data_IF_216199494815
#
_entry.id   IF_216199494815
#
_cell.length_a   1.000
_cell.length_b   1.000
_cell.length_c   1.000
_cell.angle_alpha   90.00
_cell.angle_beta   90.00
_cell.angle_gamma   90.00
#
_symmetry.space_group_name_H-M   'P 1'
#
loop_
_entity.id
_entity.type
_entity.pdbx_description
1 polymer ?
#
# COMPACT_ATOMS: atom_id res chain seq x y z
N UNK A 1 18.39 -11.40 -11.99
CA UNK A 1 17.27 -11.44 -12.43
C UNK A 1 15.92 -10.97 -11.88
N UNK A 2 15.64 -11.97 -10.85
CA UNK A 2 14.68 -11.54 -10.14
C UNK A 2 14.04 -10.10 -9.52
N UNK A 3 15.27 -9.38 -8.95
CA UNK A 3 15.26 -8.09 -8.82
C UNK A 3 14.58 -7.28 -9.55
N UNK A 4 15.49 -7.28 -11.05
CA UNK A 4 14.72 -6.56 -12.26
C UNK A 4 13.56 -6.35 -12.56
N UNK A 5 13.12 -7.71 -12.59
CA UNK A 5 11.52 -7.83 -12.73
C UNK A 5 10.79 -7.75 -11.86
N UNK A 6 10.88 -7.23 -10.21
CA UNK A 6 10.41 -6.94 -9.09
C UNK A 6 10.33 -5.42 -9.56
N UNK A 7 11.72 -4.83 -9.36
CA UNK A 7 11.45 -3.21 -9.74
C UNK A 7 10.82 -2.60 -10.79
N UNK A 8 10.75 -3.64 -11.97
CA UNK A 8 9.73 -3.13 -13.04
C UNK A 8 8.43 -3.01 -12.47
N UNK A 9 7.88 -4.68 -12.05
CA UNK A 9 6.26 -4.60 -11.49
C UNK A 9 6.35 -3.25 -11.00
N UNK A 10 7.01 -2.86 -9.40
CA UNK A 10 6.99 -1.98 -8.70
C UNK A 10 6.86 -0.66 -9.45
N UNK A 11 7.70 -0.49 -10.61
CA UNK A 11 7.57 1.02 -11.19
C UNK A 11 6.18 0.76 -11.64
N UNK A 12 5.59 -0.19 -12.49
CA UNK A 12 4.18 0.10 -12.71
C UNK A 12 3.23 0.31 -11.74
N UNK A 13 3.34 -0.41 -10.74
CA UNK A 13 2.39 0.14 -9.46
C UNK A 13 2.30 1.50 -9.71
N UNK A 14 3.46 2.11 -9.26
CA UNK A 14 3.79 3.75 -9.17
C UNK A 14 3.19 4.36 -10.41
N UNK A 15 3.33 4.25 -11.48
CA UNK A 15 2.65 4.76 -12.50
C UNK A 15 0.75 4.25 -12.86
N UNK A 16 0.35 3.21 -12.19
CA UNK A 16 -0.30 2.76 -12.34
C UNK A 16 -1.59 3.89 -10.94
N UNK A 17 -0.58 4.50 -9.76
CA UNK A 17 -1.06 5.23 -8.61
C UNK A 17 -1.03 6.58 -9.31
N UNK A 18 -0.13 6.97 -10.15
CA UNK A 18 -0.32 8.58 -10.44
C UNK A 18 -1.34 8.69 -11.69
N UNK A 19 -1.37 7.41 -12.63
CA UNK A 19 -2.72 7.58 -13.74
C UNK A 19 -4.05 7.66 -12.50
N UNK A 20 -4.37 7.00 -11.47
CA UNK A 20 -5.42 6.84 -10.45
C UNK A 20 -5.93 7.90 -10.11
N UNK A 21 -4.81 9.14 -9.89
CA UNK A 21 -4.45 10.09 -9.05
C UNK A 21 -4.68 9.92 -7.25
N UNK A 22 -4.42 10.98 -6.82
CA UNK A 22 -4.28 10.78 -5.18
C UNK A 22 -5.63 10.82 -4.67
N UNK A 23 -6.13 9.83 -3.97
CA UNK A 23 -7.23 9.34 -3.63
C UNK A 23 -8.68 8.66 -4.00
N UNK A 24 -8.16 8.99 -5.22
CA UNK A 24 -9.41 7.99 -6.39
C UNK A 24 -9.86 6.35 -6.34
N UNK A 25 -9.77 6.24 -4.95
CA UNK A 25 -10.45 4.90 -4.56
C UNK A 25 -11.31 3.68 -6.07
N UNK A 26 -11.93 4.35 -6.81
CA UNK A 26 -12.54 3.94 -7.94
C UNK A 26 -11.92 3.28 -9.26
N UNK A 27 -11.32 4.66 -9.40
CA UNK A 27 -9.95 4.48 -10.38
C UNK A 27 -8.38 3.37 -10.17
N UNK A 28 -8.53 3.33 -8.58
CA UNK A 28 -7.30 2.52 -8.33
C UNK A 28 -8.17 0.89 -8.25
N UNK A 29 -9.20 0.60 -7.62
CA UNK A 29 -10.05 -0.40 -8.22
C UNK A 29 -10.37 -1.01 -9.32
N UNK A 30 -10.60 -0.09 -10.51
CA UNK A 30 -10.95 -0.39 -11.81
C UNK A 30 -9.35 -0.53 -12.03
N UNK A 31 -8.32 -0.36 -11.92
CA UNK A 31 -7.05 -0.89 -12.25
C UNK A 31 -6.51 -1.82 -11.80
N UNK A 32 -7.00 -2.32 -10.79
CA UNK A 32 -6.60 -3.44 -9.93
C UNK A 32 -7.48 -5.05 -10.45
N UNK A 33 -8.29 -4.26 -10.89
CA UNK A 33 -9.97 -5.43 -11.30
C UNK A 33 -8.81 -5.65 -12.89
N UNK A 34 -8.54 -4.81 -13.50
CA UNK A 34 -7.71 -5.24 -14.90
C UNK A 34 -6.57 -6.05 -14.83
N UNK A 35 -5.95 -6.41 -14.48
CA UNK A 35 -4.51 -7.25 -13.72
C UNK A 35 -5.30 -8.53 -13.71
N UNK A 36 -4.26 -9.36 -14.65
CA UNK A 36 -4.06 -10.86 -14.42
C UNK A 36 -3.86 -11.38 -12.89
N UNK A 37 -4.55 -12.08 -12.31
CA UNK A 37 -4.55 -13.34 -11.04
C UNK A 37 -2.89 -13.12 -10.29
N UNK A 38 -1.79 -13.57 -11.10
CA UNK A 38 -0.36 -13.50 -10.32
C UNK A 38 0.15 -12.18 -10.36
N UNK A 39 -0.03 -11.15 -11.76
CA UNK A 39 -0.16 -9.40 -11.27
C UNK A 39 -0.50 -8.77 -10.13
N UNK A 40 -2.13 -9.13 -10.09
CA UNK A 40 -2.32 -8.60 -8.81
C UNK A 40 -2.07 -9.36 -7.43
N UNK A 41 -1.93 -10.62 -7.13
CA UNK A 41 -1.30 -10.90 -5.69
C UNK A 41 -0.22 -10.57 -5.89
N UNK A 42 0.93 -9.91 -6.52
CA UNK A 42 2.03 -9.48 -6.70
C UNK A 42 2.02 -8.02 -6.13
N UNK A 43 1.23 -6.70 -6.75
CA UNK A 43 0.64 -5.62 -6.28
C UNK A 43 0.00 -5.95 -4.88
N UNK A 44 -0.49 -6.55 -4.83
CA UNK A 44 -1.26 -6.65 -3.54
C UNK A 44 -0.26 -6.86 -2.22
N UNK A 45 0.72 -7.97 -2.45
CA UNK A 45 1.96 -8.30 -2.09
C UNK A 45 2.63 -7.26 -1.72
N UNK A 46 3.30 -6.71 -2.42
CA UNK A 46 4.41 -5.50 -2.53
C UNK A 46 3.43 -4.14 -1.68
N UNK A 47 2.35 -3.63 -2.07
CA UNK A 47 2.09 -3.12 -1.58
C UNK A 47 1.81 -3.34 -0.21
N UNK A 48 1.67 -4.45 0.17
CA UNK A 48 1.67 -4.74 1.90
C UNK A 48 3.00 -4.19 2.47
N UNK A 49 3.71 -4.67 2.16
CA UNK A 49 5.26 -4.58 1.96
C UNK A 49 5.47 -3.44 2.14
N UNK A 50 5.04 -2.74 1.45
CA UNK A 50 6.00 -1.32 1.65
C UNK A 50 4.79 -0.85 2.50
N UNK A 51 3.39 -0.88 2.80
CA UNK A 51 2.49 -0.74 4.28
C UNK A 51 3.30 -0.46 5.47
N UNK A 52 3.75 -1.96 5.57
CA UNK A 52 4.66 -2.75 6.88
C UNK A 52 5.72 -1.83 7.29
N UNK A 53 6.40 -1.61 6.38
CA UNK A 53 7.78 -0.87 6.01
C UNK A 53 7.18 0.51 6.48
N UNK A 54 6.35 1.37 6.35
CA UNK A 54 5.75 2.84 6.59
C UNK A 54 5.64 2.41 7.88
N UNK A 55 4.58 1.55 8.54
CA UNK A 55 3.79 1.69 9.60
C UNK A 55 4.94 0.97 10.72
N UNK A 56 6.03 0.31 10.77
CA UNK A 56 7.38 -0.09 11.37
C UNK A 56 8.30 1.70 11.70
N UNK A 57 8.59 2.23 10.01
CA UNK A 57 9.12 3.29 10.43
C UNK A 57 8.06 4.69 11.24
N UNK A 58 6.82 4.64 10.93
CA UNK A 58 6.27 5.44 11.68
C UNK A 58 6.39 4.96 13.62
N UNK A 59 5.77 4.01 13.59
CA UNK A 59 6.01 3.31 14.98
C UNK A 59 7.11 3.74 15.52
N UNK A 60 8.13 3.31 14.70
CA UNK A 60 9.82 4.19 15.58
C UNK A 60 9.86 5.24 15.32
N UNK A 61 9.08 6.44 14.85
CA UNK A 61 9.53 7.49 15.10
C UNK A 61 8.60 8.28 16.05
N UNK A 62 7.67 7.36 16.41
CA UNK A 62 6.72 7.55 17.58
C UNK A 62 6.94 7.14 19.19
N UNK A 63 8.00 6.21 18.63
CA UNK A 63 8.38 5.89 20.03
C UNK A 63 7.85 4.58 20.36
N UNK A 64 6.95 4.03 19.92
CA UNK A 64 5.73 2.89 19.74
C UNK A 64 5.90 1.99 19.62
N UNK A 65 5.44 0.48 19.52
CA UNK A 65 5.66 -0.60 18.65
C UNK A 65 4.54 -0.35 17.57
N UNK A 66 5.18 -0.99 16.93
CA UNK A 66 4.25 -1.32 15.38
C UNK A 66 3.02 -1.42 15.72
N UNK A 67 2.66 -2.97 16.47
CA UNK A 67 1.16 -3.14 17.13
C UNK A 67 0.34 -2.12 17.72
N UNK A 68 1.30 -0.95 18.88
CA UNK A 68 0.55 -0.18 19.20
C UNK A 68 -0.15 0.95 17.94
N UNK A 69 1.29 1.09 17.36
CA UNK A 69 0.80 2.27 16.08
C UNK A 69 -0.68 2.09 15.58
N UNK A 70 -0.13 0.50 14.80
CA UNK A 70 -1.92 0.29 14.44
C UNK A 70 -3.15 0.56 15.06
N UNK A 71 -2.77 -0.14 16.24
CA UNK A 71 -4.23 0.09 17.05
C UNK A 71 -4.95 1.75 17.27
N UNK A 72 -3.48 2.29 17.43
CA UNK A 72 -3.99 3.93 17.40
C UNK A 72 -4.15 4.35 16.27
N UNK A 73 -3.99 4.53 14.88
CA UNK A 73 -3.59 4.56 13.75
C UNK A 73 -5.40 4.12 13.41
N UNK A 74 -5.52 2.70 13.28
CA UNK A 74 -7.31 2.50 13.54
C UNK A 74 -8.01 3.23 14.51
N UNK A 75 -7.94 3.49 15.83
CA UNK A 75 -9.21 4.71 16.38
C UNK A 75 -9.06 5.41 15.97
N UNK A 76 -8.22 6.41 15.09
CA UNK A 76 -7.82 7.83 14.55
C UNK A 76 -8.94 7.64 13.66
N UNK A 77 -8.64 6.35 12.42
CA UNK A 77 -9.70 6.24 11.78
C UNK A 77 -10.82 6.40 11.97
N UNK A 78 -11.49 5.54 12.71
CA UNK A 78 -12.76 4.77 13.00
C UNK A 78 -13.50 6.53 13.54
N UNK A 79 -12.50 7.09 14.45
CA UNK A 79 -12.90 8.67 14.90
C UNK A 79 -13.39 9.47 13.19
N UNK A 80 -12.67 9.33 12.80
CA UNK A 80 -12.73 10.74 11.47
C UNK A 80 -14.20 9.87 10.55
N UNK A 81 -14.64 8.31 10.41
CA UNK A 81 -15.08 8.31 9.74
C UNK A 81 -16.67 8.08 10.72
N UNK A 82 -16.81 8.74 11.69
CA UNK A 82 -18.16 8.35 12.36
C UNK A 82 -18.67 10.05 12.93
#
# INVERSE_FOLDING_TARGET
MADLEALRRFGVVLEMAEAAGDGDWAGWTTIIAGLDEDLRADVVRQSSLVVAMLCEREAERRGVSRDQFLAQFRAEVMEQLG
#
